data_IF_258215258958
#
_entry.id   IF_258215258958
#
_cell.length_a   1.000
_cell.length_b   1.000
_cell.length_c   1.000
_cell.angle_alpha   90.00
_cell.angle_beta   90.00
_cell.angle_gamma   90.00
#
_symmetry.space_group_name_H-M   'P 1'
#
loop_
_entity.id
_entity.type
_entity.pdbx_description
1 polymer ?
#
# COMPACT_ATOMS: atom_id res chain seq x y z
N UNK A 1 -4.19 17.93 6.08
CA UNK A 1 -4.18 18.98 5.07
C UNK A 1 -5.89 18.76 4.56
N UNK A 2 -6.35 17.99 4.59
CA UNK A 2 -8.29 17.68 3.68
C UNK A 2 -9.47 19.36 4.32
N UNK A 3 -9.22 19.16 5.48
CA UNK A 3 -10.00 19.59 6.14
C UNK A 3 -10.02 21.66 6.03
N UNK A 4 -8.48 22.02 6.14
CA UNK A 4 -8.25 23.16 5.92
C UNK A 4 -8.29 24.28 4.07
N UNK A 5 -7.63 22.81 3.48
CA UNK A 5 -8.20 23.11 1.87
C UNK A 5 -9.32 22.77 1.59
N UNK A 6 -10.95 22.35 2.19
CA UNK A 6 -11.72 22.66 1.87
C UNK A 6 -12.50 24.00 2.59
N UNK A 7 -12.00 24.63 3.48
CA UNK A 7 -12.38 25.96 3.98
C UNK A 7 -11.71 26.95 2.93
N UNK A 8 -10.67 26.84 2.71
CA UNK A 8 -9.27 27.93 2.41
C UNK A 8 -9.50 28.04 0.41
N UNK A 9 -9.48 26.75 0.21
CA UNK A 9 -8.98 26.77 -1.50
C UNK A 9 -7.42 26.94 -1.53
N UNK A 10 -6.37 26.61 -0.62
CA UNK A 10 -5.09 26.77 -0.73
C UNK A 10 -4.64 25.88 0.90
N UNK A 11 -3.27 25.30 0.54
CA UNK A 11 -2.55 24.58 1.71
C UNK A 11 -2.24 25.46 2.52
N UNK A 12 -2.48 25.44 3.81
CA UNK A 12 -1.77 26.35 4.75
C UNK A 12 -1.03 25.28 5.87
N UNK A 13 0.37 25.43 6.16
CA UNK A 13 0.79 27.15 5.54
C UNK A 13 1.63 26.59 4.00
N UNK A 14 1.17 27.82 3.30
CA UNK A 14 2.30 27.52 2.33
C UNK A 14 3.53 27.81 2.02
N UNK A 15 4.16 26.57 2.65
CA UNK A 15 5.55 26.24 2.80
C UNK A 15 6.43 25.43 1.78
N UNK A 16 7.22 25.44 0.83
CA UNK A 16 8.26 24.11 0.40
C UNK A 16 8.27 23.25 1.52
N UNK A 17 8.83 23.38 2.65
CA UNK A 17 9.44 22.71 3.77
C UNK A 17 7.91 21.72 4.09
N UNK A 18 6.63 22.59 4.31
CA UNK A 18 5.31 21.79 4.67
C UNK A 18 5.40 20.69 4.01
N UNK A 19 4.99 21.17 2.62
CA UNK A 19 4.20 19.96 1.39
C UNK A 19 5.94 18.81 1.15
N UNK A 20 7.00 18.91 1.49
CA UNK A 20 7.84 18.03 1.64
C UNK A 20 7.83 17.00 2.20
N UNK A 21 7.67 17.79 3.91
CA UNK A 21 7.58 16.36 4.70
C UNK A 21 6.04 15.69 4.99
N UNK A 22 5.02 16.52 4.35
CA UNK A 22 4.40 16.09 4.06
C UNK A 22 4.03 14.74 3.05
N UNK A 23 4.21 15.10 1.81
CA UNK A 23 4.64 14.44 1.19
C UNK A 23 5.14 12.70 1.27
N UNK A 24 6.72 13.31 1.77
CA UNK A 24 7.49 12.42 2.50
C UNK A 24 6.52 11.16 3.10
N UNK A 25 5.80 11.48 4.36
CA UNK A 25 5.08 10.94 5.18
C UNK A 25 3.80 10.30 4.49
N UNK A 26 3.29 10.84 3.72
CA UNK A 26 2.41 10.56 2.94
C UNK A 26 2.93 9.13 2.37
N UNK A 27 3.84 8.85 1.28
CA UNK A 27 4.01 7.85 0.49
C UNK A 27 4.74 7.11 1.08
N UNK A 28 5.80 7.56 2.37
CA UNK A 28 5.89 6.36 3.45
C UNK A 28 4.78 5.84 4.15
N UNK A 29 3.90 6.34 4.50
CA UNK A 29 3.17 5.46 5.20
C UNK A 29 2.34 5.09 4.15
N UNK A 30 1.82 5.51 2.91
CA UNK A 30 1.00 4.68 1.96
C UNK A 30 1.61 3.57 1.48
N UNK A 31 3.32 3.33 1.13
CA UNK A 31 4.03 3.16 1.22
C UNK A 31 4.11 1.10 2.46
N UNK A 32 4.18 1.74 3.66
CA UNK A 32 4.37 1.10 4.39
C UNK A 32 2.97 0.04 4.62
N UNK A 33 1.89 0.52 4.74
CA UNK A 33 0.78 -0.02 4.76
C UNK A 33 0.51 -1.06 3.40
N UNK A 34 0.51 -0.81 2.22
CA UNK A 34 0.34 -1.68 1.05
C UNK A 34 1.57 -2.40 1.42
N UNK A 35 2.99 -2.58 1.84
CA UNK A 35 4.13 -3.76 2.10
C UNK A 35 3.84 -4.47 3.19
N UNK A 36 3.01 -4.22 4.22
CA UNK A 36 2.92 -4.70 5.08
C UNK A 36 1.51 -5.48 4.89
N UNK A 37 0.48 -4.78 4.46
CA UNK A 37 -0.69 -5.93 3.54
C UNK A 37 -0.25 -6.85 2.93
N UNK A 38 0.80 -6.48 2.41
CA UNK A 38 1.28 -7.75 1.13
C UNK A 38 2.26 -9.05 2.05
N UNK A 39 3.01 -8.48 2.85
CA UNK A 39 3.53 -9.49 3.80
C UNK A 39 2.45 -10.58 4.79
N UNK A 40 1.62 -9.62 5.53
CA UNK A 40 0.91 -10.11 6.32
C UNK A 40 -0.38 -11.15 5.79
N UNK A 41 -0.72 -10.59 3.96
CA UNK A 41 -0.79 -12.15 3.27
C UNK A 41 -0.42 -12.91 3.20
N UNK A 42 0.86 -13.16 2.87
CA UNK A 42 1.66 -13.92 3.13
C UNK A 42 1.67 -14.90 3.86
N UNK A 43 2.74 -14.11 5.12
CA UNK A 43 2.57 -15.11 6.57
C UNK A 43 1.04 -15.30 6.91
N UNK A 44 0.55 -15.15 6.15
CA UNK A 44 -1.00 -15.98 6.65
C UNK A 44 -0.91 -17.78 6.58
N UNK A 45 -1.07 -17.01 5.02
CA UNK A 45 -0.66 -18.55 3.94
C UNK A 45 0.48 -19.16 4.50
N UNK A 46 1.61 -18.91 5.51
CA UNK A 46 2.50 -19.78 5.92
C UNK A 46 2.24 -20.35 7.10
N UNK A 47 1.39 -19.38 8.06
CA UNK A 47 1.01 -19.86 9.01
C UNK A 47 0.02 -21.01 9.24
N UNK A 48 -1.10 -20.71 8.09
CA UNK A 48 -2.32 -21.80 8.33
C UNK A 48 -1.75 -23.13 7.76
N UNK A 49 -1.21 -22.80 6.90
CA UNK A 49 -0.74 -24.19 6.20
C UNK A 49 0.45 -25.32 7.12
N UNK A 50 1.22 -24.22 7.50
CA UNK A 50 2.50 -24.68 7.70
C UNK A 50 2.88 -24.35 9.62
N UNK A 51 1.68 -24.22 10.28
CA UNK A 51 1.15 -24.00 11.77
C UNK A 51 2.44 -24.80 12.61
N UNK A 52 2.52 -25.73 12.56
CA UNK A 52 3.31 -26.64 13.67
C UNK A 52 4.53 -26.37 13.30
N UNK A 53 5.09 -26.09 12.13
CA UNK A 53 6.44 -26.32 11.80
C UNK A 53 6.81 -24.73 12.15
N UNK A 54 6.35 -23.82 11.43
CA UNK A 54 6.35 -22.41 12.02
C UNK A 54 6.59 -21.72 13.69
N UNK A 55 5.70 -22.34 15.05
CA UNK A 55 5.85 -22.05 15.53
C UNK A 55 6.45 -22.92 16.83
N UNK A 56 7.25 -23.91 16.33
CA UNK A 56 8.14 -24.65 17.34
C UNK A 56 9.52 -23.98 17.16
N UNK A 57 9.81 -23.92 16.03
CA UNK A 57 11.50 -23.12 16.16
C UNK A 57 11.82 -21.57 16.03
N UNK A 58 11.96 -21.02 17.22
CA UNK A 58 12.66 -19.53 17.12
C UNK A 58 13.10 -18.76 16.03
N UNK A 59 13.86 -19.12 15.44
CA UNK A 59 14.42 -18.50 14.64
C UNK A 59 13.81 -18.78 13.53
N UNK A 60 12.83 -19.55 13.07
CA UNK A 60 12.24 -19.47 11.55
C UNK A 60 10.86 -18.47 12.02
N UNK A 61 10.35 -17.99 13.20
CA UNK A 61 9.63 -17.17 13.75
C UNK A 61 10.38 -15.49 13.64
N UNK A 62 11.40 -15.49 14.01
CA UNK A 62 12.11 -14.10 13.37
C UNK A 62 12.05 -13.95 12.53
N UNK A 63 12.99 -15.31 11.34
CA UNK A 63 13.24 -14.47 10.00
C UNK A 63 11.75 -14.57 9.04
N UNK A 64 10.94 -14.84 9.71
CA UNK A 64 9.62 -15.22 8.32
C UNK A 64 8.45 -14.19 8.95
N UNK A 65 8.53 -13.78 10.64
CA UNK A 65 7.83 -12.37 11.13
C UNK A 65 8.63 -11.69 11.07
N UNK A 66 9.58 -11.36 12.35
CA UNK A 66 10.04 -9.45 12.22
C UNK A 66 10.73 -9.32 11.22
N UNK A 67 11.62 -10.09 10.44
CA UNK A 67 12.77 -9.75 9.47
C UNK A 67 11.72 -9.08 8.64
N UNK A 68 11.30 -9.12 8.16
CA UNK A 68 10.04 -8.26 6.62
C UNK A 68 8.99 -7.33 7.73
N UNK A 69 8.64 -7.52 8.35
CA UNK A 69 7.83 -6.17 8.95
C UNK A 69 8.94 -4.76 9.21
N UNK A 70 10.48 -5.46 9.74
CA UNK A 70 11.25 -4.44 10.03
C UNK A 70 11.67 -3.50 8.33
N UNK A 71 11.52 -4.86 7.76
CA UNK A 71 12.37 -4.60 6.42
C UNK A 71 11.02 -3.24 5.70
N UNK A 72 10.22 -3.61 5.87
CA UNK A 72 8.97 -2.75 5.05
C UNK A 72 8.79 -1.70 6.26
N UNK A 73 9.12 -1.24 7.43
CA UNK A 73 8.79 -0.09 7.74
C UNK A 73 10.25 0.89 7.79
N UNK A 74 11.08 0.13 6.84
CA UNK A 74 12.45 1.05 6.88
C UNK A 74 12.65 1.04 5.51
N UNK A 75 12.36 0.36 4.89
CA UNK A 75 12.43 0.80 3.16
C UNK A 75 12.00 1.78 2.38
N UNK A 76 10.59 1.52 2.84
CA UNK A 76 9.47 2.87 2.38
C UNK A 76 10.00 4.21 3.11
N UNK A 77 10.04 4.54 3.89
CA UNK A 77 10.38 5.77 4.57
C UNK A 77 12.02 6.24 3.68
N UNK A 78 13.10 5.73 3.76
CA UNK A 78 13.88 5.86 3.66
C UNK A 78 13.42 5.97 2.03
N UNK A 79 13.58 5.10 0.86
CA UNK A 79 13.30 4.95 -0.07
C UNK A 79 12.52 6.56 -0.55
N UNK A 80 11.51 6.94 0.18
CA UNK A 80 10.83 7.90 -0.09
C UNK A 80 11.79 9.52 0.61
N UNK A 81 12.29 9.26 1.55
CA UNK A 81 13.34 10.41 2.06
C UNK A 81 14.23 10.44 1.19
N UNK A 82 15.27 9.68 0.44
CA UNK A 82 16.31 10.16 -0.86
C UNK A 82 15.38 10.89 -1.78
N UNK A 83 14.30 10.71 -2.23
CA UNK A 83 13.67 10.65 -3.39
C UNK A 83 12.70 11.75 -2.83
N UNK A 84 12.46 12.28 -2.07
CA UNK A 84 11.36 13.53 -1.85
C UNK A 84 12.12 14.60 -1.06
N UNK A 85 12.91 14.30 -0.20
CA UNK A 85 13.57 15.36 0.75
C UNK A 85 14.71 15.57 -0.17
N UNK A 86 15.66 14.66 -0.07
CA UNK A 86 17.09 15.02 -0.68
C UNK A 86 16.80 15.55 -2.62
N UNK A 87 15.59 14.98 -2.76
CA UNK A 87 15.42 15.21 -4.15
C UNK A 87 16.41 15.41 -5.30
N UNK A 88 17.47 14.57 -5.43
CA UNK A 88 19.56 14.48 -5.71
C UNK A 88 18.90 14.98 -7.13
N UNK A 89 18.10 14.83 -7.92
CA UNK A 89 18.05 14.67 -9.80
C UNK A 89 16.81 16.51 -10.01
N UNK A 90 16.47 16.72 -9.57
CA UNK A 90 15.83 18.29 -9.98
C UNK A 90 14.90 18.67 -8.36
N UNK A 91 14.47 20.34 -8.83
CA UNK A 91 14.00 21.10 -7.66
C UNK A 91 12.75 20.56 -7.83
N UNK A 92 11.76 20.72 -6.96
CA UNK A 92 10.59 20.53 -6.27
C UNK A 92 10.07 21.90 -6.44
N UNK A 93 9.45 22.23 -7.54
CA UNK A 93 8.39 23.28 -7.55
C UNK A 93 6.94 22.63 -6.98
N UNK A 94 6.42 23.29 -6.08
CA UNK A 94 5.36 22.84 -5.33
C UNK A 94 4.11 23.51 -5.57
N UNK A 95 2.88 23.18 -5.97
CA UNK A 95 1.72 24.45 -6.16
C UNK A 95 1.04 24.02 -4.73
N UNK A 96 0.77 24.85 -4.28
CA UNK A 96 -0.34 25.55 -3.57
C UNK A 96 -2.23 25.08 -3.41
N UNK A 97 -2.22 25.45 -4.54
CA UNK A 97 -3.50 25.10 -5.16
C UNK A 97 -4.50 24.47 -5.14
N UNK A 98 -3.06 23.16 -5.51
CA UNK A 98 -3.51 21.45 -5.48
C UNK A 98 -3.81 20.95 -4.11
N UNK A 99 -4.54 19.73 -4.25
CA UNK A 99 -5.15 19.61 -2.95
C UNK A 99 -4.51 19.24 -2.11
N UNK A 100 -2.94 18.39 -2.59
CA UNK A 100 -1.61 17.14 -2.25
C UNK A 100 -0.21 18.44 -2.54
N UNK A 101 -0.32 19.01 -2.48
CA UNK A 101 1.09 20.19 -2.96
C UNK A 101 1.16 19.87 -4.14
N UNK A 102 0.67 19.24 -5.34
CA UNK A 102 0.98 19.02 -6.41
C UNK A 102 2.04 17.19 -6.24
N UNK A 103 2.78 16.40 -7.46
CA UNK A 103 3.14 15.62 -7.89
C UNK A 103 4.92 15.92 -7.20
N UNK A 104 5.64 15.05 -6.50
CA UNK A 104 6.91 15.28 -6.73
C UNK A 104 7.84 15.20 -7.83
N UNK A 105 8.82 15.70 -7.27
CA UNK A 105 9.33 16.18 -9.12
C UNK A 105 10.45 14.82 -9.85
N UNK A 106 10.28 13.59 -8.68
CA UNK A 106 10.37 12.43 -9.49
C UNK A 106 9.93 11.72 -10.23
N UNK A 107 8.41 12.38 -9.93
CA UNK A 107 7.39 11.90 -11.34
C UNK A 107 7.72 12.00 -12.89
N UNK A 108 8.37 13.26 -12.59
CA UNK A 108 9.21 13.92 -14.09
C UNK A 108 9.61 12.62 -15.00
N UNK A 109 10.74 12.37 -14.10
CA UNK A 109 11.52 11.77 -14.54
C UNK A 109 11.04 10.37 -15.04
N UNK A 110 10.64 9.74 -16.24
CA UNK A 110 10.17 8.74 -16.18
C UNK A 110 10.62 7.03 -15.22
N UNK A 111 11.73 6.91 -15.68
CA UNK A 111 12.56 5.96 -14.68
C UNK A 111 12.06 5.65 -13.21
N UNK A 112 12.48 7.23 -12.31
CA UNK A 112 12.61 7.02 -11.33
C UNK A 112 10.14 6.57 -10.71
N UNK A 113 9.64 7.05 -11.87
CA UNK A 113 8.36 7.69 -11.76
C UNK A 113 7.66 5.95 -12.25
N UNK A 114 8.23 5.01 -13.01
CA UNK A 114 8.12 3.53 -13.20
C UNK A 114 8.70 2.81 -12.30
N UNK A 115 9.64 2.89 -11.83
CA UNK A 115 10.15 1.91 -11.07
C UNK A 115 9.53 2.16 -9.57
N UNK A 116 8.80 3.35 -8.79
CA UNK A 116 8.08 3.55 -7.91
C UNK A 116 6.65 2.96 -7.85
N UNK A 117 5.74 3.21 -9.48
CA UNK A 117 4.74 2.07 -9.57
C UNK A 117 5.25 0.78 -9.54
N UNK A 118 5.68 0.65 -10.39
CA UNK A 118 6.13 -1.05 -10.70
C UNK A 118 6.04 -1.51 -8.85
N UNK A 119 7.30 -1.07 -8.28
CA UNK A 119 7.70 -1.99 -7.23
C UNK A 119 7.25 -1.72 -5.47
N UNK A 120 6.62 -0.27 -5.71
CA UNK A 120 5.73 0.35 -4.61
C UNK A 120 4.17 -0.14 -4.66
N UNK A 121 3.57 0.00 -5.50
CA UNK A 121 2.64 -0.13 -6.03
C UNK A 121 1.68 -1.36 -6.20
N UNK A 122 2.31 -1.46 -7.96
CA UNK A 122 2.17 -2.62 -8.60
C UNK A 122 2.02 -3.67 -7.89
N UNK A 123 3.41 -4.57 -7.79
CA UNK A 123 3.93 -5.59 -7.18
C UNK A 123 2.97 -5.68 -5.91
N UNK A 124 2.94 -4.98 -4.85
CA UNK A 124 2.47 -5.17 -3.26
C UNK A 124 0.93 -5.28 -3.93
N UNK A 125 0.09 -4.86 -4.62
CA UNK A 125 -1.33 -4.91 -4.83
C UNK A 125 -1.63 -6.56 -5.71
N UNK A 126 -0.74 -6.66 -6.87
CA UNK A 126 -0.71 -8.30 -6.86
C UNK A 126 -0.30 -9.04 -6.18
N UNK A 127 0.29 -9.00 -5.14
CA UNK A 127 0.86 -9.96 -4.14
C UNK A 127 -0.72 -10.27 -3.00
N UNK A 128 -1.13 -9.33 -2.87
CA UNK A 128 -2.78 -9.08 -2.32
C UNK A 128 -3.51 -9.96 -2.61
N UNK A 129 -3.82 -9.47 -4.24
CA UNK A 129 -4.71 -9.99 -5.00
C UNK A 129 -4.55 -11.89 -5.07
N UNK A 130 -3.25 -12.28 -5.36
CA UNK A 130 -2.68 -13.41 -5.85
C UNK A 130 -2.92 -14.36 -4.07
N UNK A 131 -2.28 -13.58 -3.18
CA UNK A 131 -2.73 -14.36 -1.79
C UNK A 131 -4.09 -14.67 -1.10
N UNK A 132 -4.53 -13.45 -1.57
CA UNK A 132 -5.82 -13.81 -0.81
C UNK A 132 -6.81 -14.57 -1.96
N UNK A 133 -6.69 -14.85 -3.30
CA UNK A 133 -7.05 -15.80 -4.22
C UNK A 133 -6.99 -17.45 -3.47
N UNK A 134 -5.58 -17.48 -3.79
CA UNK A 134 -4.71 -18.60 -3.19
C UNK A 134 -5.46 -19.43 -2.06
N UNK A 135 -5.36 -18.09 -0.88
CA UNK A 135 -5.97 -18.79 0.35
C UNK A 135 -7.51 -19.30 0.29
N UNK A 136 -8.35 -18.13 -0.59
CA UNK A 136 -9.60 -18.82 -0.67
C UNK A 136 -9.86 -20.48 -1.33
N UNK A 137 -8.99 -20.53 -2.55
CA UNK A 137 -8.80 -21.32 -3.68
C UNK A 137 -8.37 -22.83 -2.16
N UNK A 138 -7.61 -22.80 -1.95
CA UNK A 138 -7.01 -24.01 -0.90
C UNK A 138 -7.65 -24.04 0.29
N UNK A 139 -8.90 -23.20 1.01
CA UNK A 139 -9.73 -23.47 2.07
C UNK A 139 -10.77 -24.04 1.52
N UNK A 140 -11.39 -23.64 0.50
CA UNK A 140 -11.96 -24.36 -0.41
C UNK A 140 -11.60 -25.86 -0.55
N UNK A 141 -10.53 -26.02 -0.92
CA UNK A 141 -9.92 -27.45 -1.52
C UNK A 141 -9.98 -28.26 -0.33
N UNK A 142 -9.46 -27.62 0.95
CA UNK A 142 -9.13 -28.59 1.78
C UNK A 142 -10.73 -28.83 2.92
N UNK A 143 -11.78 -27.90 2.71
CA UNK A 143 -13.33 -28.34 3.05
C UNK A 143 -13.08 -29.47 2.32
N UNK A 144 -13.29 -29.78 1.20
CA UNK A 144 -13.61 -30.66 0.29
C UNK A 144 -13.45 -31.90 0.29
N UNK A 145 -11.31 -31.89 0.84
CA UNK A 145 -10.91 -32.60 0.85
C UNK A 145 -11.00 -33.91 1.77
N UNK A 146 -11.20 -32.67 3.19
CA UNK A 146 -11.04 -33.77 4.79
C UNK A 146 -11.62 -33.92 5.22
N UNK A 147 -12.75 -32.96 5.32
CA UNK A 147 -14.37 -33.40 5.94
C UNK A 147 -13.74 -32.82 8.05
N UNK A 148 -12.36 -32.56 8.04
CA UNK A 148 -12.21 -32.24 9.32
C UNK A 148 -12.84 -30.91 9.90
N UNK A 149 -13.32 -30.99 11.24
CA UNK A 149 -13.86 -29.95 11.69
C UNK A 149 -12.57 -29.32 12.17
N UNK A 150 -11.57 -28.60 11.03
CA UNK A 150 -10.56 -27.91 11.32
C UNK A 150 -11.29 -26.42 11.98
N UNK A 151 -10.94 -26.09 13.47
CA UNK A 151 -11.33 -25.20 13.93
C UNK A 151 -11.63 -23.71 13.61
N UNK A 152 -13.34 -24.07 12.26
CA UNK A 152 -13.90 -23.46 11.77
C UNK A 152 -13.93 -21.91 12.14
N UNK A 153 -14.58 -21.78 13.12
CA UNK A 153 -14.70 -20.76 13.99
C UNK A 153 -14.12 -19.84 14.27
N UNK A 154 -12.85 -19.99 14.58
CA UNK A 154 -11.63 -19.08 14.57
C UNK A 154 -10.52 -19.12 13.55
N UNK A 155 -10.30 -19.93 12.93
CA UNK A 155 -10.16 -19.44 11.37
C UNK A 155 -10.75 -18.47 10.07
N UNK A 156 -12.15 -18.57 10.62
CA UNK A 156 -13.32 -17.31 9.77
C UNK A 156 -13.55 -16.58 10.18
N UNK A 157 -13.06 -16.21 11.70
CA UNK A 157 -13.12 -14.64 11.87
C UNK A 157 -11.51 -13.78 11.41
N UNK A 158 -10.78 -14.41 11.54
CA UNK A 158 -9.61 -14.23 11.07
C UNK A 158 -10.01 -14.29 9.20
N UNK A 159 -10.07 -14.90 8.76
CA UNK A 159 -10.10 -15.02 7.42
C UNK A 159 -11.05 -14.00 7.12
N UNK A 160 -12.24 -13.63 7.54
CA UNK A 160 -13.41 -12.69 7.17
C UNK A 160 -12.97 -11.45 7.43
N UNK A 161 -12.04 -11.03 8.49
CA UNK A 161 -11.23 -9.71 8.51
C UNK A 161 -10.61 -8.83 7.54
N UNK A 162 -9.24 -10.60 6.87
CA UNK A 162 -8.32 -10.02 6.36
C UNK A 162 -9.28 -10.39 4.88
N UNK A 163 -10.20 -10.61 4.63
CA UNK A 163 -11.24 -10.25 3.26
C UNK A 163 -11.82 -9.00 3.21
N UNK A 164 -11.73 -8.30 4.22
CA UNK A 164 -12.74 -7.52 4.92
C UNK A 164 -11.61 -6.40 4.08
N UNK A 165 -10.35 -6.34 4.95
CA UNK A 165 -9.16 -5.80 5.02
C UNK A 165 -8.79 -5.72 3.25
N UNK A 166 -8.51 -6.61 2.70
CA UNK A 166 -7.85 -6.93 1.12
C UNK A 166 -9.13 -6.08 0.18
N UNK A 167 -10.14 -6.32 0.44
CA UNK A 167 -11.63 -5.58 -0.32
C UNK A 167 -11.49 -4.35 0.08
N UNK A 168 -11.23 -3.52 0.76
CA UNK A 168 -10.83 -2.43 1.29
C UNK A 168 -9.72 -1.53 0.04
N UNK A 169 -8.71 -2.32 0.17
CA UNK A 169 -7.22 -2.00 -0.01
C UNK A 169 -7.39 -2.21 -1.55
N UNK A 170 -8.72 -3.13 -2.21
CA UNK A 170 -8.49 -3.54 -3.29
C UNK A 170 -9.16 -2.19 -3.99
N UNK A 171 -10.60 -1.86 -3.38
CA UNK A 171 -11.40 -0.94 -4.10
C UNK A 171 -11.09 0.24 -3.69
N UNK A 172 -9.89 0.81 -3.32
CA UNK A 172 -9.24 2.04 -3.52
C UNK A 172 -8.01 2.33 -4.03
N UNK A 173 -7.07 0.92 -4.01
CA UNK A 173 -5.88 1.40 -4.56
C UNK A 173 -6.42 0.56 -5.77
N UNK A 174 -7.02 -0.23 -6.32
CA UNK A 174 -6.86 -0.56 -7.87
C UNK A 174 -7.57 0.55 -8.86
N UNK A 175 -8.04 1.44 -8.49
CA UNK A 175 -8.72 2.36 -9.18
C UNK A 175 -7.50 3.24 -9.81
N UNK A 176 -6.68 3.38 -8.62
CA UNK A 176 -5.51 4.45 -8.69
C UNK A 176 -4.24 3.56 -9.56
N UNK A 177 -4.44 2.32 -9.59
CA UNK A 177 -3.46 1.50 -10.24
C UNK A 177 -3.92 1.36 -11.55
N UNK A 178 -4.94 1.29 -11.84
CA UNK A 178 -5.39 1.40 -13.12
C UNK A 178 -5.01 2.90 -13.47
N UNK A 179 -5.46 3.93 -13.23
CA UNK A 179 -5.46 4.98 -14.06
C UNK A 179 -3.76 5.85 -14.10
N UNK A 180 -3.09 4.97 -13.38
CA UNK A 180 -1.70 5.30 -13.39
C UNK A 180 -0.93 3.84 -14.73
N UNK A 181 -1.78 2.73 -14.92
CA UNK A 181 -1.30 2.24 -15.69
C UNK A 181 -1.56 2.82 -17.23
N UNK A 182 -2.94 3.36 -16.97
CA UNK A 182 -3.38 3.60 -18.33
C UNK A 182 -2.57 5.22 -18.95
N UNK A 183 -2.05 6.12 -17.86
CA UNK A 183 -1.51 7.08 -17.98
C UNK A 183 0.01 6.79 -18.30
N UNK A 184 0.75 5.72 -17.99
CA UNK A 184 1.74 4.85 -18.99
C UNK A 184 2.24 4.78 -20.04
N UNK A 185 0.80 3.87 -20.60
CA UNK A 185 0.68 3.15 -21.58
C UNK A 185 -0.01 3.73 -22.67
N UNK A 186 -0.82 4.70 -22.66
CA UNK A 186 -1.80 4.55 -23.80
C UNK A 186 -2.17 6.51 -24.12
N UNK A 187 -2.33 7.30 -22.57
CA UNK A 187 -2.61 8.51 -22.26
C UNK A 187 -2.07 9.65 -21.05
N UNK A 188 -1.25 9.97 -21.22
CA UNK A 188 -0.47 10.73 -19.74
C UNK A 188 -1.62 11.54 -19.21
N UNK A 189 -2.28 12.38 -19.95
CA UNK A 189 -3.20 13.47 -19.61
C UNK A 189 -4.41 12.54 -18.75
N UNK A 190 -4.71 11.17 -18.59
CA UNK A 190 -5.68 10.55 -18.58
C UNK A 190 -6.26 11.06 -16.89
N UNK A 191 -7.15 11.42 -16.17
CA UNK A 191 -7.93 11.43 -15.07
C UNK A 191 -6.42 12.23 -14.55
N UNK A 192 -5.86 12.97 -14.70
CA UNK A 192 -4.70 13.49 -13.54
C UNK A 192 -5.52 14.45 -12.68
N UNK A 193 -6.46 15.22 -12.60
CA UNK A 193 -7.10 16.00 -11.70
C UNK A 193 -7.79 15.55 -10.72
N UNK A 194 -8.21 13.94 -11.02
CA UNK A 194 -9.35 13.17 -10.33
C UNK A 194 -8.09 12.32 -9.73
N UNK A 195 -6.69 11.75 -9.82
CA UNK A 195 -5.77 11.37 -9.77
C UNK A 195 -5.76 11.40 -7.74
N UNK A 196 -5.55 12.80 -7.35
CA UNK A 196 -5.23 13.17 -6.27
C UNK A 196 -6.39 12.44 -5.07
N UNK A 197 -7.47 12.81 -5.57
CA UNK A 197 -8.96 12.59 -4.79
C UNK A 197 -9.16 11.05 -4.51
N UNK A 198 -8.15 10.07 -5.85
CA UNK A 198 -8.58 9.30 -5.61
C UNK A 198 -7.41 8.17 -4.44
N UNK A 199 -6.51 8.63 -4.35
CA UNK A 199 -5.45 8.68 -3.32
C UNK A 199 -5.58 9.52 -1.88
N UNK A 200 -6.87 10.68 -2.34
CA UNK A 200 -6.64 10.99 -0.92
C UNK A 200 -7.72 9.80 -0.64
N UNK A 201 -8.95 8.72 -1.61
CA UNK A 201 -10.00 8.06 -0.42
C UNK A 201 -8.77 6.78 0.17
N UNK A 202 -7.41 6.89 -0.22
CA UNK A 202 -7.03 5.38 0.10
C UNK A 202 -6.39 5.73 1.92
N UNK A 203 -6.65 7.13 2.15
CA UNK A 203 -6.54 7.82 3.33
C UNK A 203 -7.33 7.20 4.27
N UNK A 204 -8.61 7.04 4.08
CA UNK A 204 -9.81 6.14 5.10
C UNK A 204 -9.80 4.96 5.00
N UNK A 205 -8.66 4.14 4.37
CA UNK A 205 -8.81 2.61 4.85
C UNK A 205 -7.79 2.24 6.08
N UNK A 206 -7.21 3.30 6.63
CA UNK A 206 -6.53 2.52 7.71
C UNK A 206 -8.21 3.07 8.89
N UNK A 207 -9.03 4.04 8.85
CA UNK A 207 -9.93 4.39 9.61
C UNK A 207 -10.83 3.30 9.27
N UNK A 208 -11.18 2.82 8.26
CA UNK A 208 -12.07 1.80 7.82
C UNK A 208 -11.93 0.71 8.23
N UNK A 209 -10.67 0.15 8.95
CA UNK A 209 -10.15 -0.87 9.41
C UNK A 209 -10.77 -1.20 10.29
N UNK A 210 -11.40 -2.60 10.54
CA UNK A 210 -12.22 -3.02 12.14
C UNK A 210 -11.36 -4.43 12.85
#
# INVERSE_FOLDING_TARGET
MPMSYYYMNYIWPPTNTYCVWWTWCEFSLNGIGLFLMAWISIERHLIIFHSHTMLQTRWKKWTFHFIPIVFCLIWAPLLFFILVVLSPLCTTLWDFNLFLCGFPCYYAEKFLNQFDFIFNLFLPVMIIILSNVALVIRVIYQKMSRQQAINWRRHRKMVLQLWIVSSLYMGFWLPVTITLFIQITILPSFMTDQLEAMQFAAYFIPLLLP
#
